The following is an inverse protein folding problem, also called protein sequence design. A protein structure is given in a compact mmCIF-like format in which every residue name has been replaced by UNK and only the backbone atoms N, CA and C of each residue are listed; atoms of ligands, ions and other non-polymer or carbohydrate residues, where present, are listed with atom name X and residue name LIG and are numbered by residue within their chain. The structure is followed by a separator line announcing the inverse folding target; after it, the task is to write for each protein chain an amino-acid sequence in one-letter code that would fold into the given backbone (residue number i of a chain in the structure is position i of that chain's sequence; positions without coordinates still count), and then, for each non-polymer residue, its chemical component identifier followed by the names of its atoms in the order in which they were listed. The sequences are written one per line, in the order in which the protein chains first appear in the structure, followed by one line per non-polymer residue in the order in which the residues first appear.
data_IF_673102642497
#
_entry.id   IF_673102642497
#
_cell.length_a   1.000
_cell.length_b   1.000
_cell.length_c   1.000
_cell.angle_alpha   90.00
_cell.angle_beta   90.00
_cell.angle_gamma   90.00
#
_symmetry.space_group_name_H-M   'P 1'
#
loop_
_entity.id
_entity.type
_entity.pdbx_description
1 polymer ?
#
# COMPACT_ATOMS: atom_id res chain seq x y z
N UNK A 1 -21.03 1.35 6.66
CA UNK A 1 -21.12 1.32 7.57
C UNK A 1 -20.57 2.38 8.33
N UNK A 2 -21.30 3.30 8.81
CA UNK A 2 -20.80 4.06 9.83
C UNK A 2 -20.23 3.96 11.02
N UNK A 3 -19.12 4.18 11.16
CA UNK A 3 -17.77 4.24 12.85
C UNK A 3 -17.76 5.35 13.32
N UNK A 4 -17.91 6.05 12.59
CA UNK A 4 -17.03 7.71 13.10
C UNK A 4 -18.06 9.09 12.83
N UNK A 5 -17.85 10.12 13.43
CA UNK A 5 -17.56 11.80 12.24
C UNK A 5 -16.77 12.59 13.12
N UNK A 6 -16.36 13.24 12.08
CA UNK A 6 -15.23 14.10 11.99
C UNK A 6 -16.14 15.75 12.02
N UNK A 7 -15.74 16.39 13.03
CA UNK A 7 -16.64 17.72 12.83
C UNK A 7 -15.57 19.16 13.29
N UNK A 8 -15.14 20.10 12.05
CA UNK A 8 -14.29 21.34 12.39
C UNK A 8 -14.46 22.20 13.55
N UNK A 9 -13.89 22.32 14.56
CA UNK A 9 -13.83 22.66 15.88
C UNK A 9 -13.63 24.72 15.57
N UNK A 10 -13.85 25.24 16.51
CA UNK A 10 -13.78 26.76 17.08
C UNK A 10 -12.29 27.10 16.01
N UNK A 11 -10.95 25.82 16.39
CA UNK A 11 -9.83 26.66 15.58
C UNK A 11 -9.24 26.16 14.34
N UNK A 12 -10.55 25.95 13.75
CA UNK A 12 -10.61 25.26 12.31
C UNK A 12 -9.75 23.89 11.69
N UNK A 13 -9.73 23.18 12.98
CA UNK A 13 -9.32 21.88 12.66
C UNK A 13 -10.12 20.84 12.60
N UNK A 14 -10.10 19.77 12.40
CA UNK A 14 -11.21 18.31 11.58
C UNK A 14 -10.72 17.18 12.96
N UNK A 15 -11.87 17.48 13.92
CA UNK A 15 -11.43 16.70 14.91
C UNK A 15 -12.69 15.80 14.83
N UNK A 16 -12.45 14.28 15.52
CA UNK A 16 -13.62 13.26 15.15
C UNK A 16 -13.07 12.08 16.11
N UNK A 17 -14.22 11.01 16.57
CA UNK A 17 -14.21 9.33 16.90
C UNK A 17 -14.46 8.78 15.80
N UNK A 18 -12.97 7.41 15.99
CA UNK A 18 -13.72 6.43 15.13
C UNK A 18 -13.75 5.19 16.10
N UNK A 19 -15.24 4.34 16.22
CA UNK A 19 -15.12 3.64 17.12
C UNK A 19 -15.80 2.30 16.34
N UNK A 20 -15.46 1.04 16.95
CA UNK A 20 -15.39 -0.15 15.98
C UNK A 20 -15.76 -1.08 17.68
N UNK A 21 -15.47 -2.12 17.73
CA UNK A 21 -15.75 -3.20 18.48
C UNK A 21 -14.79 -3.64 19.06
N UNK A 22 -13.06 -3.21 18.88
CA UNK A 22 -11.98 -3.06 19.62
C UNK A 22 -11.86 -1.70 19.31
N UNK A 23 -11.94 -0.88 18.73
CA UNK A 23 -11.29 0.45 18.35
C UNK A 23 -11.72 1.90 19.13
N UNK A 24 -11.27 2.08 20.16
CA UNK A 24 -12.44 3.74 19.85
C UNK A 24 -11.08 5.09 20.12
N UNK A 25 -10.73 5.43 19.37
CA UNK A 25 -10.06 6.27 19.15
C UNK A 25 -10.18 7.86 18.78
N UNK A 26 -10.18 8.95 19.15
CA UNK A 26 -10.16 10.62 18.54
C UNK A 26 -8.94 10.68 17.91
N UNK A 27 -9.69 10.75 16.46
CA UNK A 27 -8.94 11.41 15.53
C UNK A 27 -9.01 13.05 14.96
N UNK A 28 -7.83 13.16 14.14
CA UNK A 28 -7.50 14.45 13.60
C UNK A 28 -7.10 13.96 12.43
N UNK A 29 -7.87 15.17 11.04
CA UNK A 29 -7.50 15.18 10.18
C UNK A 29 -6.42 16.63 9.60
N UNK A 30 -5.17 16.65 9.00
CA UNK A 30 -4.39 17.40 8.84
C UNK A 30 -4.36 18.07 7.70
N UNK A 31 -4.76 18.64 7.02
CA UNK A 31 -4.71 18.83 5.70
C UNK A 31 -3.15 18.91 5.06
N UNK A 32 -2.76 18.28 4.10
CA UNK A 32 -1.57 18.06 2.92
C UNK A 32 -1.70 18.86 1.99
N UNK A 33 -1.14 20.17 2.15
CA UNK A 33 -1.12 20.90 0.76
C UNK A 33 0.44 20.40 0.06
N UNK A 34 -0.19 20.03 -0.72
CA UNK A 34 0.99 19.38 -2.22
C UNK A 34 0.30 19.85 -3.64
N UNK A 35 1.79 19.91 -4.59
CA UNK A 35 1.05 20.55 -5.64
C UNK A 35 0.88 19.12 -6.96
N UNK A 36 1.44 17.57 -6.20
CA UNK A 36 1.34 16.53 -6.85
C UNK A 36 -0.22 16.22 -6.71
N UNK A 37 -0.98 15.55 -7.62
CA UNK A 37 -2.63 15.73 -7.75
C UNK A 37 -2.25 13.84 -7.44
N UNK A 38 -1.56 13.19 -6.77
CA UNK A 38 -1.28 11.79 -6.36
C UNK A 38 -1.22 12.05 -4.71
N UNK A 39 -1.04 12.77 -4.37
CA UNK A 39 -0.56 13.35 -2.71
C UNK A 39 -1.98 12.79 -1.83
N UNK A 40 -1.75 13.21 -0.80
CA UNK A 40 -2.63 12.71 0.31
C UNK A 40 -3.37 14.03 0.31
N UNK A 41 -4.54 14.24 0.39
CA UNK A 41 -5.22 15.84 1.20
C UNK A 41 -5.33 15.70 2.65
N UNK A 42 -5.80 14.68 2.85
CA UNK A 42 -4.97 14.47 4.49
C UNK A 42 -4.30 13.27 5.54
N UNK A 43 -3.63 14.13 5.69
CA UNK A 43 -2.93 12.96 6.91
C UNK A 43 -4.11 12.90 8.06
N UNK A 44 -3.97 11.43 8.32
CA UNK A 44 -4.67 11.34 9.74
C UNK A 44 -3.94 11.20 10.99
N UNK A 45 -4.42 11.87 11.57
CA UNK A 45 -3.46 11.95 12.71
C UNK A 45 -4.85 11.29 14.44
N UNK A 46 -4.15 9.95 14.98
CA UNK A 46 -4.53 9.70 16.21
C UNK A 46 -4.32 10.51 17.99
N UNK A 47 -4.80 10.52 18.75
CA UNK A 47 -4.80 11.04 19.62
C UNK A 47 -3.95 9.92 20.43
N UNK A 48 -3.01 9.42 21.45
CA UNK A 48 -2.40 8.24 21.65
C UNK A 48 -2.68 8.61 23.45
N UNK A 49 -2.57 7.43 24.37
CA UNK A 49 -2.69 7.64 25.82
C UNK A 49 -1.66 9.15 26.44
N UNK A 50 -0.63 9.30 25.73
CA UNK A 50 0.00 10.28 26.41
C UNK A 50 -0.56 11.86 26.06
N UNK A 51 -1.40 11.21 25.28
CA UNK A 51 -2.22 12.66 24.84
C UNK A 51 -1.48 13.70 23.45
N UNK A 52 -0.70 12.66 22.99
CA UNK A 52 0.57 13.29 21.82
C UNK A 52 -0.54 13.17 20.74
N UNK A 53 -0.69 13.97 19.53
CA UNK A 53 -0.96 13.24 17.59
C UNK A 53 -0.23 12.63 17.42
N UNK A 54 -0.02 11.79 16.44
CA UNK A 54 0.96 10.78 16.03
C UNK A 54 0.13 10.22 14.63
N UNK A 55 0.74 10.42 13.25
CA UNK A 55 0.33 9.96 12.28
C UNK A 55 -0.01 8.84 12.66
N UNK A 56 -1.15 8.49 11.59
CA UNK A 56 -1.32 6.46 11.35
C UNK A 56 -1.95 6.12 10.03
N UNK A 57 -2.47 7.44 9.44
CA UNK A 57 -2.34 7.21 7.95
C UNK A 57 -2.94 8.82 7.06
N UNK A 58 -3.40 8.27 6.08
CA UNK A 58 -3.84 9.46 4.96
C UNK A 58 -4.84 8.95 3.92
N UNK A 59 -5.50 9.68 3.55
CA UNK A 59 -6.44 10.28 3.09
C UNK A 59 -6.55 10.78 1.54
N UNK A 60 -7.01 10.07 0.73
CA UNK A 60 -6.90 10.24 -0.34
C UNK A 60 -8.29 10.70 -1.61
N UNK A 61 -8.49 11.79 -2.24
CA UNK A 61 -9.81 12.22 -2.88
C UNK A 61 -9.82 11.34 -4.17
N UNK A 62 -11.41 10.65 -3.94
CA UNK A 62 -11.55 9.90 -5.15
C UNK A 62 -13.17 10.72 -5.30
N UNK A 63 -13.10 10.80 -6.81
CA UNK A 63 -14.59 10.63 -7.20
C UNK A 63 -15.60 9.36 -7.04
N UNK A 64 -17.10 9.87 -6.53
CA UNK A 64 -18.12 8.20 -6.83
C UNK A 64 -18.20 8.29 -8.25
N UNK A 65 -18.34 7.19 -8.83
CA UNK A 65 -18.44 6.46 -10.37
C UNK A 65 -20.23 6.56 -10.55
N UNK A 66 -20.77 6.56 -9.30
CA UNK A 66 -22.31 6.63 -9.43
C UNK A 66 -23.04 8.29 -9.64
N UNK A 67 -22.19 8.47 -8.27
CA UNK A 67 -22.92 9.99 -8.00
C UNK A 67 -22.37 10.97 -8.08
N UNK A 68 -20.61 10.99 -8.66
CA UNK A 68 -20.02 12.11 -8.92
C UNK A 68 -19.38 12.99 -7.24
N UNK A 69 -19.72 12.31 -6.46
CA UNK A 69 -19.39 12.92 -5.22
C UNK A 69 -17.90 12.89 -4.92
N UNK A 70 -17.49 13.88 -4.14
CA UNK A 70 -16.07 13.74 -4.11
C UNK A 70 -15.95 13.20 -2.52
N UNK A 71 -15.22 12.19 -2.04
CA UNK A 71 -15.38 11.45 -0.99
C UNK A 71 -13.67 10.95 -0.49
N UNK A 72 -13.26 10.60 0.70
CA UNK A 72 -11.95 10.47 0.91
C UNK A 72 -12.00 9.29 1.13
N UNK A 73 -10.56 8.47 0.66
CA UNK A 73 -10.30 6.70 1.10
C UNK A 73 -8.98 6.83 1.49
N UNK A 74 -9.21 5.94 2.48
CA UNK A 74 -7.05 5.81 2.86
C UNK A 74 -7.40 4.97 4.32
N UNK A 75 -6.19 3.97 4.39
CA UNK A 75 -6.14 3.12 6.04
C UNK A 75 -5.69 3.93 7.26
N UNK A 76 -6.31 3.38 8.13
CA UNK A 76 -5.07 3.85 9.92
C UNK A 76 -4.59 2.43 9.92
N UNK A 77 -3.55 2.50 10.49
CA UNK A 77 -2.19 1.25 10.77
C UNK A 77 -1.38 2.13 11.63
N UNK A 78 -1.62 1.12 12.76
CA UNK A 78 -0.68 1.61 13.85
C UNK A 78 -0.41 0.47 14.40
N UNK A 79 0.56 -0.22 15.08
CA UNK A 79 1.42 -1.22 15.80
C UNK A 79 0.37 -1.88 16.76
N UNK A 80 -0.43 -1.22 17.35
CA UNK A 80 -1.67 -1.84 18.25
C UNK A 80 -2.94 -2.83 17.72
N UNK A 81 -2.87 -1.91 16.20
CA UNK A 81 -3.91 -2.97 15.65
C UNK A 81 -3.28 -4.27 15.24
N UNK A 82 -3.97 -5.50 14.98
CA UNK A 82 -3.41 -6.78 14.17
C UNK A 82 -3.67 -6.81 12.35
N UNK A 83 -4.43 -5.68 12.06
CA UNK A 83 -4.54 -5.09 10.23
C UNK A 83 -4.71 -3.67 10.64
N UNK A 84 -4.12 -3.36 9.79
CA UNK A 84 -4.93 -1.69 8.96
C UNK A 84 -7.11 -2.10 8.84
N UNK A 85 -7.05 -0.76 9.16
CA UNK A 85 -8.83 -0.14 9.20
C UNK A 85 -8.73 0.66 8.35
N UNK A 86 -9.63 0.05 6.95
CA UNK A 86 -9.58 0.36 5.83
C UNK A 86 -11.10 1.49 6.28
N UNK A 87 -10.78 3.03 5.33
CA UNK A 87 -12.18 4.17 6.18
C UNK A 87 -11.96 4.62 4.67
N UNK A 88 -13.59 5.12 4.64
CA UNK A 88 -14.07 6.61 3.63
C UNK A 88 -14.66 7.19 4.16
N UNK A 89 -14.05 8.76 3.80
CA UNK A 89 -14.97 9.79 4.65
C UNK A 89 -15.41 10.59 3.60
N UNK A 90 -16.68 10.76 4.24
CA UNK A 90 -17.84 11.03 3.43
C UNK A 90 -18.51 12.66 3.71
N UNK A 91 -17.83 14.20 3.15
CA UNK A 91 -18.34 15.17 3.36
C UNK A 91 -19.70 15.26 3.85
N UNK A 92 -20.46 16.14 4.63
CA UNK A 92 -21.88 16.09 4.46
C UNK A 92 -22.01 17.96 4.53
N UNK A 93 -23.71 18.30 3.81
CA UNK A 93 -23.73 19.66 3.50
C UNK A 93 -23.54 20.39 4.87
N UNK A 94 -23.97 19.77 6.15
CA UNK A 94 -24.03 20.42 7.53
C UNK A 94 -22.15 20.59 7.97
N UNK A 95 -21.37 20.40 6.73
CA UNK A 95 -20.05 20.55 7.51
C UNK A 95 -19.51 19.55 7.64
N UNK A 96 -20.08 18.38 8.26
CA UNK A 96 -19.42 17.44 9.12
C UNK A 96 -18.99 16.28 8.47
N UNK A 97 -18.53 15.59 8.48
CA UNK A 97 -18.00 14.37 7.74
C UNK A 97 -18.54 13.25 8.51
N UNK A 98 -18.56 12.23 7.56
CA UNK A 98 -19.23 10.66 8.47
C UNK A 98 -17.92 9.91 7.97
N UNK A 99 -17.76 8.67 8.89
CA UNK A 99 -16.92 7.86 8.41
C UNK A 99 -17.27 6.59 8.27
N UNK A 100 -17.18 6.02 7.67
CA UNK A 100 -17.48 4.59 7.12
C UNK A 100 -16.18 3.72 6.79
N UNK A 101 -16.25 2.78 7.58
CA UNK A 101 -15.65 1.40 7.48
C UNK A 101 -15.70 0.95 5.77
N UNK A 102 -15.26 0.19 5.18
CA UNK A 102 -14.83 -0.27 3.83
C UNK A 102 -13.63 -1.79 4.23
N UNK A 103 -14.37 -2.49 3.80
CA UNK A 103 -13.57 -3.78 3.81
C UNK A 103 -12.60 -4.00 2.24
N UNK A 104 -11.45 -4.28 2.53
CA UNK A 104 -10.56 -4.23 1.13
C UNK A 104 -10.79 -5.44 0.02
N UNK A 105 -11.39 -4.94 -0.76
CA UNK A 105 -12.02 -6.09 -1.82
C UNK A 105 -10.81 -6.80 -2.44
N UNK A 106 -10.89 -7.88 -2.61
CA UNK A 106 -10.23 -8.45 -3.76
C UNK A 106 -10.63 -8.38 -4.71
N UNK A 107 -9.18 -7.79 -5.47
CA UNK A 107 -9.40 -7.91 -7.08
C UNK A 107 -9.80 -9.40 -7.71
N UNK A 108 -11.25 -9.46 -8.19
CA UNK A 108 -11.25 -10.50 -8.38
C UNK A 108 -10.32 -11.40 -9.13
N UNK A 109 -9.29 -11.93 -9.60
CA UNK A 109 -8.24 -12.56 -10.32
C UNK A 109 -8.90 -13.86 -11.18
N UNK A 110 -10.75 -14.14 -11.25
CA UNK A 110 -11.19 -14.66 -12.08
C UNK A 110 -11.38 -14.15 -13.44
N UNK A 111 -10.14 -14.37 -13.84
CA UNK A 111 -9.97 -13.81 -15.38
C UNK A 111 -8.65 -14.90 -16.04
N UNK A 112 -9.05 -16.24 -15.87
CA UNK A 112 -7.89 -17.53 -15.66
C UNK A 112 -8.32 -18.57 -15.28
N UNK A 113 -9.84 -19.01 -15.54
CA UNK A 113 -9.88 -20.50 -15.48
C UNK A 113 -11.23 -20.52 -16.56
N UNK A 114 -10.78 -20.59 -17.84
CA UNK A 114 -12.01 -20.96 -18.82
C UNK A 114 -11.59 -22.40 -18.82
N UNK A 115 -12.04 -23.84 -18.46
CA UNK A 115 -12.00 -24.76 -18.30
C UNK A 115 -13.45 -25.32 -18.09
N UNK A 116 -14.64 -25.89 -19.17
CA UNK A 116 -13.88 -26.84 -19.53
C UNK A 116 -15.12 -26.92 -21.28
N UNK A 117 -14.67 -27.12 -21.93
CA UNK A 117 -15.38 -27.92 -23.13
C UNK A 117 -15.18 -29.19 -23.51
N UNK A 118 -15.93 -29.85 -22.30
CA UNK A 118 -16.05 -31.50 -22.51
C UNK A 118 -17.07 -31.91 -23.33
N UNK A 119 -16.82 -32.40 -24.25
CA UNK A 119 -17.33 -32.98 -25.73
C UNK A 119 -16.42 -33.48 -26.91
N UNK A 120 -16.34 -35.09 -26.53
CA UNK A 120 -16.72 -36.44 -26.75
C UNK A 120 -16.14 -36.62 -28.49
N UNK A 121 -15.19 -36.87 -29.00
CA UNK A 121 -14.90 -37.38 -30.48
C UNK A 121 -14.09 -38.98 -30.25
N UNK A 122 -14.40 -39.75 -30.05
CA UNK A 122 -14.24 -40.76 -30.89
C UNK A 122 -12.35 -41.53 -31.08
N UNK A 123 -12.20 -42.52 -30.55
CA UNK A 123 -11.56 -44.16 -31.39
C UNK A 123 -10.48 -43.76 -31.80
N UNK A 124 -9.53 -44.58 -31.47
CA UNK A 124 -8.45 -45.49 -31.93
C UNK A 124 -7.92 -46.48 -31.24
N UNK A 125 -7.96 -47.35 -31.45
CA UNK A 125 -6.99 -48.69 -30.52
C UNK A 125 -5.07 -48.68 -31.20
N UNK A 126 -4.61 -48.56 -30.05
CA UNK A 126 -3.35 -49.64 -30.79
C UNK A 126 -2.25 -49.11 -28.97
N UNK A 127 -1.31 -50.67 -29.42
CA UNK A 127 -0.61 -51.67 -28.00
C UNK A 127 0.27 -51.09 -27.62
N UNK A 128 0.23 -51.69 -25.82
CA UNK A 128 1.66 -52.17 -25.68
C UNK A 128 2.85 -51.13 -25.16
N UNK A 129 3.30 -51.10 -23.94
CA UNK A 129 4.68 -51.48 -23.25
C UNK A 129 4.65 -51.32 -21.82
N UNK A 130 4.72 -52.32 -21.22
CA UNK A 130 5.56 -52.77 -19.62
C UNK A 130 7.01 -51.76 -19.47
N UNK A 131 7.15 -51.16 -18.50
CA UNK A 131 7.91 -50.95 -17.90
C UNK A 131 8.29 -50.58 -16.28
N UNK A 132 8.14 -51.63 -15.27
CA UNK A 132 8.55 -51.21 -14.16
C UNK A 132 9.65 -50.28 -13.66
N UNK A 133 10.34 -49.34 -13.16
CA UNK A 133 10.90 -48.99 -12.10
C UNK A 133 10.40 -48.13 -10.97
N UNK A 134 10.58 -48.42 -9.65
CA UNK A 134 10.88 -48.51 -8.60
C UNK A 134 12.35 -47.13 -8.69
N UNK A 135 12.09 -46.11 -7.95
CA UNK A 135 13.53 -45.51 -7.49
C UNK A 135 13.10 -43.81 -6.96
N UNK A 136 13.45 -44.38 -5.62
CA UNK A 136 14.11 -43.05 -4.91
C UNK A 136 15.07 -42.22 -5.43
N UNK A 137 15.09 -40.60 -4.99
CA UNK A 137 15.86 -40.50 -5.31
C UNK A 137 15.87 -38.70 -5.10
N UNK A 138 15.96 -37.71 -4.04
CA UNK A 138 16.35 -36.86 -3.68
C UNK A 138 16.44 -35.62 -4.69
N UNK A 139 16.26 -34.52 -4.71
CA UNK A 139 15.95 -33.14 -5.29
C UNK A 139 17.40 -32.91 -5.29
N UNK A 140 17.74 -32.75 -6.36
CA UNK A 140 19.27 -31.80 -7.21
C UNK A 140 18.40 -30.51 -7.61
N UNK A 141 19.66 -29.82 -6.56
CA UNK A 141 19.31 -28.04 -7.04
C UNK A 141 20.46 -27.72 -7.99
N UNK A 142 19.86 -27.25 -9.19
CA UNK A 142 20.42 -26.65 -10.05
C UNK A 142 20.98 -25.21 -9.90
N UNK A 143 21.21 -24.46 -8.50
CA UNK A 143 21.57 -23.11 -9.02
C UNK A 143 23.18 -23.03 -9.43
N UNK A 144 23.00 -22.76 -10.45
CA UNK A 144 24.43 -22.20 -11.46
C UNK A 144 24.92 -20.75 -10.84
N UNK A 145 26.15 -20.69 -9.83
CA UNK A 145 26.58 -19.39 -10.07
C UNK A 145 27.69 -19.60 -11.35
N UNK A 146 28.12 -18.14 -11.72
CA UNK A 146 28.83 -17.91 -12.82
C UNK A 146 30.31 -17.77 -11.87
N UNK A 147 31.22 -18.68 -12.11
CA UNK A 147 33.00 -18.13 -11.85
C UNK A 147 33.43 -17.23 -12.16
N UNK A 148 34.48 -16.17 -11.26
CA UNK A 148 34.78 -15.28 -11.30
C UNK A 148 36.83 -15.56 -12.02
N UNK A 149 37.31 -15.04 -13.46
CA UNK A 149 38.48 -14.93 -13.70
C UNK A 149 38.81 -14.18 -15.00
N UNK A 150 39.34 -13.13 -14.67
CA UNK A 150 40.98 -12.92 -14.51
C UNK A 150 41.82 -11.78 -15.09
N UNK A 151 42.03 -10.55 -14.52
CA UNK A 151 43.08 -10.07 -14.32
C UNK A 151 44.29 -9.60 -15.34
N UNK A 152 44.79 -8.15 -15.36
CA UNK A 152 45.18 -7.51 -16.52
C UNK A 152 46.17 -5.95 -16.19
N UNK A 153 47.26 -6.06 -15.66
CA UNK A 153 47.55 -4.73 -14.87
C UNK A 153 47.72 -3.82 -15.24
N UNK A 154 47.77 -2.26 -14.66
CA UNK A 154 48.59 -1.30 -14.61
C UNK A 154 49.18 -0.39 -15.54
N UNK A 155 48.92 1.40 -15.34
CA UNK A 155 49.82 2.13 -15.07
C UNK A 155 49.48 3.66 -14.79
N UNK A 156 50.27 3.86 -14.18
CA UNK A 156 50.09 5.36 -13.33
C UNK A 156 50.32 6.39 -14.00
N UNK A 157 49.13 7.51 -13.06
CA UNK A 157 50.03 9.14 -13.42
C UNK A 157 48.69 9.61 -12.50
N UNK A 158 49.60 10.45 -11.51
CA UNK A 158 48.75 10.98 -10.43
C UNK A 158 48.75 12.72 -11.21
N UNK A 159 48.03 13.52 -10.12
CA UNK A 159 48.04 15.17 -9.91
C UNK A 159 46.40 15.42 -10.62
N UNK A 160 45.58 16.27 -9.62
CA UNK A 160 45.56 17.18 -8.85
C UNK A 160 44.16 16.98 -7.84
N UNK A 161 44.52 17.54 -6.68
CA UNK A 161 43.93 18.05 -5.93
C UNK A 161 42.22 19.02 -5.78
N UNK A 162 41.37 18.93 -6.26
CA UNK A 162 40.31 19.65 -5.76
C UNK A 162 39.63 19.86 -4.67
N UNK A 163 39.82 21.36 -3.79
CA UNK A 163 39.30 21.33 -2.56
C UNK A 163 37.89 21.33 -2.37
N UNK A 164 37.27 20.87 -1.29
CA UNK A 164 35.62 21.69 -0.65
C UNK A 164 36.18 23.07 -0.24
N UNK A 165 35.36 23.47 -0.56
CA UNK A 165 34.83 24.93 -0.26
C UNK A 165 33.52 25.45 -0.55
N UNK A 166 32.70 25.73 0.62
CA UNK A 166 30.82 26.33 0.64
C UNK A 166 31.29 27.87 0.04
N UNK A 167 30.11 28.49 -0.73
CA UNK A 167 30.27 29.66 -0.95
C UNK A 167 29.40 29.96 0.59
N UNK A 168 30.27 31.15 1.16
CA UNK A 168 29.52 32.17 2.43
C UNK A 168 28.64 32.78 2.01
N UNK A 169 27.41 32.95 2.64
CA UNK A 169 26.14 34.04 2.96
C UNK A 169 26.82 35.53 2.95
N UNK A 170 25.88 36.28 2.66
CA UNK A 170 26.18 37.59 2.44
C UNK A 170 24.69 38.64 2.71
N UNK A 171 25.01 39.10 3.78
CA UNK A 171 24.30 39.98 5.05
C UNK A 171 24.48 41.25 3.75
N UNK A 172 23.44 42.05 3.55
CA UNK A 172 23.34 43.90 3.54
C UNK A 172 22.75 44.05 2.98
#
# INVERSE_FOLDING_TARGET
MNIGEIRKNANGQLIGSVETLTITRTIGLRPVSSSNPRAPKYEIVALNDQRRWVIVGALFELASNSTGEIFYQGKIDDPSMSQPLYIAVFPREDGTMAVAWQRPRRRNSQLGTAEYGEGDMFAGDDAGSDSDSSGDGLGDSTATLPAKRGRGSAKDSGTSEDEGALPPMVDA
#
